data_IF_323382644178
#
_entry.id   IF_323382644178
#
_cell.length_a   1.000
_cell.length_b   1.000
_cell.length_c   1.000
_cell.angle_alpha   90.00
_cell.angle_beta   90.00
_cell.angle_gamma   90.00
#
_symmetry.space_group_name_H-M   'P 1'
#
loop_
_entity.id
_entity.type
_entity.pdbx_description
1 polymer ?
#
# COMPACT_ATOMS: atom_id res chain seq x y z
N UNK A 1 -19.32 -14.07 2.91
CA UNK A 1 -18.73 -13.10 2.85
C UNK A 1 -16.86 -13.86 2.86
N UNK A 2 -15.83 -14.00 2.27
CA UNK A 2 -14.40 -14.86 1.97
C UNK A 2 -13.43 -13.48 3.16
N UNK A 3 -12.65 -14.81 3.53
CA UNK A 3 -12.01 -13.58 4.18
C UNK A 3 -10.92 -13.17 4.03
N UNK A 4 -10.29 -12.19 4.50
CA UNK A 4 -9.20 -10.97 3.75
C UNK A 4 -7.77 -12.42 3.39
N UNK A 5 -7.89 -13.56 4.37
CA UNK A 5 -6.64 -14.63 3.90
C UNK A 5 -7.06 -14.95 2.83
N UNK A 6 -8.68 -15.75 2.34
CA UNK A 6 -9.07 -16.51 1.02
C UNK A 6 -8.82 -15.55 -0.01
N UNK A 7 -9.23 -14.39 0.08
CA UNK A 7 -8.79 -13.10 -1.00
C UNK A 7 -7.57 -13.51 -1.81
N UNK A 8 -6.58 -13.02 -0.56
CA UNK A 8 -4.96 -13.52 -0.58
C UNK A 8 -4.37 -14.57 -1.26
N UNK A 9 -4.66 -15.99 -0.54
CA UNK A 9 -4.55 -17.02 -1.19
C UNK A 9 -5.13 -17.10 -2.41
N UNK A 10 -6.19 -16.87 -2.88
CA UNK A 10 -6.71 -16.89 -4.35
C UNK A 10 -6.19 -15.92 -5.17
N UNK A 11 -5.63 -15.18 -5.18
CA UNK A 11 -4.34 -14.15 -5.53
C UNK A 11 -3.39 -14.04 -6.08
N UNK A 12 -2.75 -15.07 -4.88
CA UNK A 12 -1.29 -15.82 -5.19
C UNK A 12 -1.42 -16.63 -5.67
N UNK A 13 -2.75 -17.86 -6.41
CA UNK A 13 -2.94 -18.86 -6.71
C UNK A 13 -2.82 -18.46 -8.24
N UNK A 14 -3.61 -17.10 -8.59
CA UNK A 14 -4.44 -16.42 -10.26
C UNK A 14 -2.55 -16.09 -10.21
N UNK A 15 -1.50 -15.76 -9.39
CA UNK A 15 -0.44 -15.00 -10.40
C UNK A 15 0.55 -15.99 -10.84
N UNK A 16 -0.04 -17.66 -10.22
CA UNK A 16 0.88 -18.57 -10.99
C UNK A 16 -0.06 -19.71 -11.80
N UNK A 17 -0.74 -19.26 -11.99
CA UNK A 17 -2.01 -19.49 -12.99
C UNK A 17 -2.32 -21.00 -12.03
N UNK A 18 -2.17 -21.14 -10.98
CA UNK A 18 -2.94 -22.68 -10.26
C UNK A 18 -4.52 -22.73 -9.89
N UNK A 19 -4.93 -24.08 -10.08
CA UNK A 19 -6.04 -23.59 -9.47
C UNK A 19 -6.07 -24.77 -7.76
N UNK A 20 -6.22 -23.92 -7.34
CA UNK A 20 -6.90 -24.11 -5.67
C UNK A 20 -7.21 -25.61 -6.05
N UNK A 21 -8.20 -26.12 -6.63
CA UNK A 21 -8.93 -27.45 -6.59
C UNK A 21 -7.98 -28.34 -6.98
N UNK A 22 -6.82 -28.56 -7.48
CA UNK A 22 -5.51 -29.15 -8.02
C UNK A 22 -4.59 -29.26 -6.81
N UNK A 23 -4.37 -28.52 -5.71
CA UNK A 23 -3.39 -28.47 -4.85
C UNK A 23 -3.84 -29.71 -3.81
N UNK A 24 -2.96 -30.02 -3.60
CA UNK A 24 -2.64 -31.18 -1.83
C UNK A 24 -3.18 -30.67 -0.30
N UNK A 25 -3.86 -30.71 0.27
CA UNK A 25 -4.00 -30.17 1.47
C UNK A 25 -3.13 -29.64 2.08
N UNK A 26 -1.75 -29.79 2.47
CA UNK A 26 -0.56 -29.94 2.90
C UNK A 26 -0.10 -28.37 2.06
N UNK A 27 -0.36 -28.18 0.73
CA UNK A 27 0.16 -27.09 -0.06
C UNK A 27 -0.31 -25.95 0.53
N UNK A 28 -1.69 -26.21 0.17
CA UNK A 28 -2.78 -25.33 0.66
C UNK A 28 -2.39 -24.82 2.39
N UNK A 29 -2.34 -25.55 3.18
CA UNK A 29 -2.20 -25.02 4.73
C UNK A 29 -0.85 -24.54 4.78
N UNK A 30 0.19 -24.69 4.26
CA UNK A 30 1.19 -24.15 4.29
C UNK A 30 1.26 -22.35 2.91
N UNK A 31 0.36 -22.21 1.65
CA UNK A 31 0.21 -21.03 1.45
C UNK A 31 -1.00 -20.42 2.67
N UNK A 32 -1.44 -20.98 3.46
CA UNK A 32 -2.72 -20.18 3.96
C UNK A 32 -1.92 -19.85 5.48
N UNK A 33 -0.48 -20.30 5.64
CA UNK A 33 -0.02 -20.09 6.80
C UNK A 33 1.10 -18.75 6.57
N UNK A 34 0.19 -17.80 5.79
CA UNK A 34 1.11 -16.70 5.07
C UNK A 34 2.08 -15.62 6.69
N UNK A 35 3.76 -15.65 6.13
CA UNK A 35 3.91 -14.69 7.22
C UNK A 35 3.85 -13.36 7.76
N UNK A 36 3.49 -13.12 9.08
CA UNK A 36 2.89 -11.89 9.40
C UNK A 36 3.83 -10.82 9.17
N UNK A 37 5.39 -11.37 8.75
CA UNK A 37 6.33 -10.48 8.92
C UNK A 37 7.08 -9.89 7.88
N UNK A 38 5.97 -10.36 6.63
CA UNK A 38 6.04 -9.47 5.32
C UNK A 38 5.99 -8.11 5.69
N UNK A 39 7.38 -7.33 5.57
CA UNK A 39 7.52 -6.08 5.55
C UNK A 39 7.98 -5.33 4.70
N UNK A 40 9.73 -5.98 3.84
CA UNK A 40 10.24 -5.16 2.84
C UNK A 40 9.78 -6.11 1.62
N UNK A 41 10.19 -5.16 0.70
CA UNK A 41 10.64 -5.66 -0.73
C UNK A 41 10.81 -7.16 -0.79
N UNK A 42 12.01 -7.02 -0.04
CA UNK A 42 13.23 -8.69 -0.23
C UNK A 42 12.13 -9.65 0.78
N UNK A 43 11.52 -9.60 1.94
CA UNK A 43 10.60 -10.23 2.08
C UNK A 43 9.65 -10.70 1.48
N UNK A 44 8.77 -9.79 0.59
CA UNK A 44 7.97 -10.23 -0.47
C UNK A 44 8.40 -10.90 -1.38
N UNK A 45 9.51 -10.54 -1.86
CA UNK A 45 9.91 -11.67 -2.66
C UNK A 45 10.52 -12.68 -2.32
N UNK A 46 11.06 -13.10 -1.57
CA UNK A 46 11.86 -14.19 -1.02
C UNK A 46 10.35 -14.98 -0.32
N UNK A 47 9.12 -14.21 0.05
CA UNK A 47 8.14 -14.95 0.06
C UNK A 47 7.20 -15.60 -1.28
N UNK A 48 7.65 -14.72 -2.33
CA UNK A 48 7.17 -15.47 -3.92
C UNK A 48 8.20 -16.20 -4.45
N UNK A 49 9.78 -16.77 -4.22
CA UNK A 49 10.19 -17.81 -4.12
C UNK A 49 9.57 -18.70 -3.53
N UNK A 50 9.86 -18.70 -2.32
CA UNK A 50 9.06 -19.89 -1.53
C UNK A 50 7.53 -20.15 -1.95
N UNK A 51 6.45 -19.42 -2.47
CA UNK A 51 5.35 -20.38 -2.73
C UNK A 51 6.03 -20.50 -4.11
N UNK A 52 6.55 -20.02 -5.17
CA UNK A 52 7.23 -20.67 -6.11
C UNK A 52 7.71 -22.08 -6.29
N UNK A 53 8.49 -22.53 -5.18
CA UNK A 53 8.96 -23.51 -4.69
C UNK A 53 8.04 -24.83 -4.41
N UNK A 54 7.03 -24.50 -3.59
CA UNK A 54 5.53 -25.00 -3.04
C UNK A 54 5.07 -25.49 -4.25
N UNK A 55 4.98 -24.65 -5.37
CA UNK A 55 3.85 -24.72 -6.18
C UNK A 55 4.60 -25.60 -7.29
N UNK A 56 6.17 -25.61 -7.47
CA UNK A 56 6.70 -26.35 -8.35
C UNK A 56 6.90 -25.41 -9.75
N UNK A 57 6.66 -24.00 -9.63
CA UNK A 57 6.49 -23.54 -10.67
C UNK A 57 7.73 -22.13 -10.91
N UNK A 58 9.23 -22.96 -10.78
CA UNK A 58 10.25 -22.15 -11.01
C UNK A 58 10.12 -21.25 -12.32
N UNK A 59 9.93 -20.79 -13.71
CA UNK A 59 9.86 -19.84 -14.63
C UNK A 59 9.04 -18.99 -14.56
N UNK A 60 7.57 -19.17 -13.81
CA UNK A 60 6.89 -18.65 -13.04
C UNK A 60 7.36 -17.70 -12.06
N UNK A 61 7.69 -18.36 -11.16
CA UNK A 61 9.00 -17.34 -10.06
C UNK A 61 9.57 -16.69 -10.06
N UNK A 62 10.40 -16.87 -11.35
CA UNK A 62 11.96 -15.92 -11.98
C UNK A 62 11.16 -14.60 -12.70
N UNK A 63 10.39 -15.05 -13.16
CA UNK A 63 9.16 -13.61 -14.12
C UNK A 63 9.15 -12.97 -12.58
N UNK A 64 7.79 -13.64 -12.10
CA UNK A 64 6.97 -12.90 -10.46
C UNK A 64 8.37 -12.29 -9.87
N UNK A 65 9.02 -12.57 -9.80
CA UNK A 65 10.63 -12.01 -8.90
C UNK A 65 11.18 -10.99 -9.62
N UNK A 66 11.45 -11.01 -10.64
CA UNK A 66 12.21 -9.74 -12.22
C UNK A 66 11.18 -8.67 -11.99
N UNK A 67 9.50 -8.49 -11.98
CA UNK A 67 8.74 -7.62 -12.57
C UNK A 67 8.92 -7.06 -10.89
N UNK A 68 8.98 -7.59 -9.53
CA UNK A 68 9.05 -6.93 -8.57
C UNK A 68 10.30 -6.38 -8.13
N UNK A 69 11.17 -6.69 -8.72
CA UNK A 69 12.39 -5.98 -8.11
C UNK A 69 12.95 -5.09 -8.72
N UNK A 70 12.15 -4.98 -10.18
CA UNK A 70 12.02 -4.32 -11.55
C UNK A 70 11.06 -3.10 -11.13
N UNK A 71 10.37 -3.31 -10.81
CA UNK A 71 9.45 -2.03 -10.29
C UNK A 71 9.70 -1.43 -9.01
N UNK A 72 10.22 -1.58 -7.96
CA UNK A 72 11.07 -1.43 -6.77
C UNK A 72 12.21 -0.41 -7.25
N UNK A 73 13.06 -1.26 -7.72
CA UNK A 73 13.75 -0.15 -8.53
C UNK A 73 13.81 0.71 -9.21
N UNK A 74 12.97 0.87 -10.38
CA UNK A 74 12.55 1.86 -11.27
C UNK A 74 11.97 3.05 -10.42
N UNK A 75 11.38 3.09 -8.84
CA UNK A 75 10.47 3.75 -8.29
C UNK A 75 12.00 4.54 -7.39
N UNK A 76 12.35 3.40 -6.74
CA UNK A 76 13.96 4.04 -6.41
C UNK A 76 15.11 4.76 -7.05
N UNK A 77 15.08 4.80 -8.17
CA UNK A 77 16.07 5.07 -9.23
C UNK A 77 15.58 6.77 -9.16
N UNK A 78 14.31 6.61 -10.05
CA UNK A 78 13.54 8.12 -10.29
C UNK A 78 13.55 8.86 -8.68
N UNK A 79 13.46 8.49 -8.10
CA UNK A 79 14.02 9.40 -6.43
C UNK A 79 15.37 9.19 -5.99
N UNK A 80 15.92 8.81 -6.40
CA UNK A 80 17.43 8.77 -5.56
C UNK A 80 18.41 10.24 -5.96
N UNK A 81 17.54 11.51 -6.36
CA UNK A 81 18.00 12.98 -6.76
C UNK A 81 16.76 13.65 -5.70
N UNK A 82 15.75 13.19 -5.45
CA UNK A 82 14.94 13.71 -4.20
C UNK A 82 15.30 14.04 -3.34
N UNK A 83 16.10 15.00 -2.13
CA UNK A 83 16.79 14.99 -1.35
C UNK A 83 15.65 14.33 0.09
N UNK A 84 16.30 14.51 1.01
CA UNK A 84 14.96 14.42 2.41
C UNK A 84 14.36 15.43 2.58
N UNK A 85 14.56 16.58 2.36
CA UNK A 85 13.94 17.93 2.39
C UNK A 85 12.92 17.98 1.92
N UNK A 86 12.94 17.21 0.30
CA UNK A 86 11.72 17.18 -0.26
C UNK A 86 11.00 16.33 -0.37
N UNK A 87 10.88 15.28 0.84
CA UNK A 87 10.25 14.05 0.94
C UNK A 87 9.13 14.74 2.11
N UNK A 88 7.81 14.61 1.29
CA UNK A 88 6.48 15.16 2.04
C UNK A 88 6.52 13.99 3.40
N UNK A 89 6.01 14.64 4.50
CA UNK A 89 5.63 13.78 6.01
C UNK A 89 4.08 13.83 5.89
N UNK A 90 4.22 12.45 6.25
CA UNK A 90 3.04 11.63 5.67
C UNK A 90 2.27 11.16 6.83
N UNK A 91 1.10 11.20 7.14
CA UNK A 91 0.10 10.88 7.70
C UNK A 91 -0.84 9.47 7.12
N UNK A 92 -0.68 8.44 7.50
CA UNK A 92 -1.16 7.33 7.44
C UNK A 92 -2.61 7.04 8.22
N UNK A 93 -3.69 6.92 8.07
CA UNK A 93 -5.11 6.60 8.59
C UNK A 93 -5.88 5.48 8.19
N UNK A 94 -6.39 4.61 8.82
CA UNK A 94 -7.10 3.57 8.58
C UNK A 94 -8.71 3.83 8.85
N UNK A 95 -8.73 5.25 9.41
CA UNK A 95 -10.31 5.55 9.35
C UNK A 95 -10.61 6.50 9.94
N UNK A 96 -11.37 7.69 9.93
CA UNK A 96 -11.92 8.65 10.66
C UNK A 96 -12.80 8.34 11.69
N UNK A 97 -13.51 7.21 12.28
CA UNK A 97 -14.21 7.15 13.37
C UNK A 97 -13.92 6.24 14.36
N UNK A 98 -13.13 6.17 15.25
CA UNK A 98 -12.28 7.05 15.50
C UNK A 98 -10.92 7.36 14.78
N UNK A 99 -10.19 8.41 14.59
CA UNK A 99 -8.65 8.43 13.94
C UNK A 99 -8.08 7.49 14.31
N UNK A 100 -8.06 6.60 13.90
CA UNK A 100 -6.66 5.38 13.67
C UNK A 100 -5.16 5.81 12.90
N UNK A 101 -4.08 6.20 13.52
CA UNK A 101 -3.16 6.12 12.85
C UNK A 101 -2.13 5.18 12.77
N UNK A 102 -2.01 4.47 11.07
CA UNK A 102 -1.62 3.68 11.12
C UNK A 102 -0.10 3.52 11.38
N UNK A 103 0.62 2.73 11.76
CA UNK A 103 1.92 2.65 12.78
C UNK A 103 2.64 1.89 11.78
N UNK A 104 1.91 0.51 10.89
CA UNK A 104 2.39 -0.50 10.61
C UNK A 104 3.71 -0.20 9.84
N UNK A 105 5.00 -1.12 10.50
CA UNK A 105 6.15 -1.53 9.61
C UNK A 105 5.77 -1.34 8.08
N UNK A 106 5.21 -2.33 7.55
CA UNK A 106 4.63 -2.29 6.07
C UNK A 106 4.79 -0.83 5.52
N UNK A 107 3.54 -0.35 6.03
CA UNK A 107 3.43 1.03 5.30
C UNK A 107 4.47 2.22 5.43
N UNK A 108 5.24 2.23 6.65
CA UNK A 108 5.93 2.55 7.08
C UNK A 108 7.18 2.83 5.50
N UNK A 109 7.35 1.57 5.21
CA UNK A 109 7.97 0.96 4.36
C UNK A 109 7.98 0.96 2.70
N UNK A 110 6.52 0.93 2.86
CA UNK A 110 5.99 1.60 1.35
C UNK A 110 6.10 3.04 1.15
N UNK A 111 6.28 3.72 2.04
CA UNK A 111 6.27 5.16 1.98
C UNK A 111 7.64 5.43 1.94
N UNK A 112 8.39 4.86 2.51
CA UNK A 112 9.89 5.18 2.18
C UNK A 112 10.32 4.96 0.70
N UNK A 113 10.56 3.95 0.32
CA UNK A 113 10.29 3.58 -0.97
C UNK A 113 9.60 4.46 -1.72
N UNK A 114 8.74 4.72 -1.96
CA UNK A 114 7.67 5.58 -2.84
C UNK A 114 7.75 7.49 -2.42
N UNK A 115 9.09 7.48 -1.55
CA UNK A 115 9.93 9.00 -1.68
C UNK A 115 8.96 9.79 -0.08
N UNK A 116 8.38 9.54 0.53
CA UNK A 116 7.35 10.03 1.12
C UNK A 116 8.22 9.68 2.98
N UNK A 117 7.82 10.20 4.08
CA UNK A 117 8.84 10.39 5.47
C UNK A 117 7.53 9.93 6.26
N UNK A 118 7.04 8.89 7.14
CA UNK A 118 6.06 8.31 7.91
C UNK A 118 6.22 9.62 8.92
N UNK A 119 5.04 9.96 9.83
CA UNK A 119 5.03 10.63 10.82
C UNK A 119 3.93 10.37 11.37
N UNK A 120 3.62 10.54 12.84
CA UNK A 120 2.60 10.19 13.49
C UNK A 120 2.28 11.92 14.06
N UNK A 121 2.69 12.97 13.95
CA UNK A 121 2.45 14.40 14.24
C UNK A 121 1.40 15.11 13.47
N UNK A 122 0.14 15.28 13.52
CA UNK A 122 -0.33 15.86 12.72
C UNK A 122 0.19 17.14 12.56
N UNK A 123 0.54 18.12 13.48
CA UNK A 123 1.32 19.31 13.22
C UNK A 123 2.45 19.53 11.85
N UNK A 124 2.94 18.12 11.67
CA UNK A 124 4.09 18.45 10.79
C UNK A 124 3.95 17.51 9.71
N UNK A 125 2.68 16.88 9.73
CA UNK A 125 2.21 16.60 8.41
C UNK A 125 2.08 17.53 6.76
N UNK A 126 2.68 16.85 6.09
CA UNK A 126 2.43 17.57 4.69
C UNK A 126 1.29 17.16 3.57
N UNK A 127 1.26 15.58 4.31
CA UNK A 127 0.12 15.27 3.37
C UNK A 127 -0.72 13.93 4.26
N UNK A 128 -2.14 14.06 3.90
CA UNK A 128 -2.99 12.88 4.60
C UNK A 128 -3.24 11.72 3.94
N UNK A 129 -3.21 10.71 4.25
CA UNK A 129 -3.24 9.30 3.76
C UNK A 129 -4.73 8.56 4.42
N UNK A 130 -5.66 8.92 3.89
CA UNK A 130 -6.89 8.07 4.85
C UNK A 130 -6.88 6.32 3.60
N UNK A 131 -6.91 5.60 4.42
CA UNK A 131 -6.87 3.96 3.88
C UNK A 131 -8.55 3.58 3.93
N UNK A 132 -9.16 3.64 3.82
CA UNK A 132 -11.00 2.74 4.30
C UNK A 132 -11.38 2.99 2.78
N UNK A 133 -13.11 2.35 3.05
CA UNK A 133 -13.67 2.43 1.68
C UNK A 133 -14.22 3.94 1.68
N UNK A 134 -14.45 4.31 0.52
CA UNK A 134 -14.70 5.52 -0.33
C UNK A 134 -15.78 6.13 0.00
N UNK A 135 -16.92 5.54 0.38
CA UNK A 135 -18.50 5.95 0.67
C UNK A 135 -17.66 6.41 2.54
N UNK A 136 -17.66 5.35 3.10
CA UNK A 136 -17.74 5.68 4.58
C UNK A 136 -16.70 7.00 4.64
N UNK A 137 -15.65 7.07 3.80
CA UNK A 137 -14.09 8.50 4.16
C UNK A 137 -15.00 9.83 3.97
N UNK A 138 -15.56 9.52 2.46
CA UNK A 138 -16.58 11.00 2.83
C UNK A 138 -17.64 11.41 3.27
N UNK A 139 -18.36 10.37 3.86
CA UNK A 139 -19.14 10.44 5.43
C UNK A 139 -18.57 11.11 6.77
N UNK A 140 -16.85 10.11 6.78
CA UNK A 140 -16.72 10.79 7.65
C UNK A 140 -15.44 12.19 7.59
N UNK A 141 -15.54 12.53 6.45
CA UNK A 141 -14.32 13.57 6.85
C UNK A 141 -14.89 15.08 7.30
N UNK A 142 -16.27 15.10 7.53
CA UNK A 142 -16.97 16.46 8.87
C UNK A 142 -16.15 16.16 10.09
N UNK A 143 -15.96 14.78 10.64
CA UNK A 143 -15.46 14.37 12.25
C UNK A 143 -13.79 14.86 11.82
N UNK A 144 -13.08 14.71 10.86
CA UNK A 144 -11.36 15.21 10.69
C UNK A 144 -11.39 16.62 10.87
N UNK A 145 -12.41 17.08 10.52
CA UNK A 145 -12.42 19.13 10.15
C UNK A 145 -13.33 19.44 11.67
N UNK A 146 -13.88 18.57 12.46
CA UNK A 146 -14.05 18.91 13.43
C UNK A 146 -12.87 19.45 14.92
N UNK A 147 -11.88 18.56 14.63
CA UNK A 147 -11.03 18.59 15.09
C UNK A 147 -9.74 19.26 14.72
N UNK A 148 -9.85 20.39 15.88
CA UNK A 148 -9.06 21.43 15.44
C UNK A 148 -7.45 21.12 15.14
N UNK A 149 -7.41 19.91 16.05
CA UNK A 149 -5.40 19.59 15.37
C UNK A 149 -5.48 19.09 14.18
N UNK A 150 -6.05 18.48 13.60
CA UNK A 150 -6.62 18.18 12.00
C UNK A 150 -6.76 19.36 11.27
N UNK A 151 -7.63 20.25 11.37
CA UNK A 151 -8.22 21.51 10.88
C UNK A 151 -7.13 22.84 10.76
N UNK A 152 -6.43 22.98 11.77
CA UNK A 152 -5.02 23.93 11.87
C UNK A 152 -4.11 22.55 11.16
N UNK A 153 -3.91 21.93 10.83
CA UNK A 153 -2.66 21.32 9.95
C UNK A 153 -2.42 21.49 8.33
N UNK A 154 -1.09 21.78 8.11
CA UNK A 154 -0.72 22.03 6.71
C UNK A 154 -1.34 21.16 5.89
N UNK A 155 -1.52 19.70 5.67
CA UNK A 155 -2.21 19.02 5.05
C UNK A 155 -4.01 19.48 4.28
N UNK A 156 -4.24 19.92 5.52
CA UNK A 156 -6.14 20.10 5.69
C UNK A 156 -5.97 21.64 4.66
N UNK A 157 -5.23 22.15 5.10
CA UNK A 157 -4.87 24.06 4.95
C UNK A 157 -4.88 23.81 3.28
N UNK A 158 -4.09 22.97 2.79
CA UNK A 158 -3.39 23.33 1.54
C UNK A 158 -4.31 21.63 0.69
N UNK A 159 -5.44 21.33 0.75
CA UNK A 159 -6.02 20.03 0.16
C UNK A 159 -5.17 18.88 -0.28
N UNK A 160 -4.31 18.52 0.53
CA UNK A 160 -3.19 17.19 0.60
C UNK A 160 -3.88 16.14 1.26
N UNK A 161 -5.31 15.95 0.84
CA UNK A 161 -5.84 14.71 1.53
C UNK A 161 -6.33 13.89 0.70
N UNK A 162 -5.57 12.62 0.54
CA UNK A 162 -5.94 11.60 -0.36
C UNK A 162 -6.82 10.46 0.12
N UNK A 163 -7.82 9.70 -0.49
CA UNK A 163 -8.23 8.70 -0.06
C UNK A 163 -7.98 7.45 -0.89
N UNK A 164 -7.62 6.40 -0.63
CA UNK A 164 -7.03 5.22 -1.00
C UNK A 164 -7.92 3.69 -0.24
N UNK A 165 -8.12 3.33 -1.56
CA UNK A 165 -9.45 2.36 -1.47
C UNK A 165 -8.48 1.46 -0.68
N UNK A 166 -9.27 0.95 0.48
CA UNK A 166 -8.92 -0.29 1.50
C UNK A 166 -8.59 -1.83 0.82
N UNK A 167 -8.99 -2.15 -0.17
CA UNK A 167 -9.28 -2.88 -0.95
C UNK A 167 -8.33 -3.61 -1.54
N UNK A 168 -7.71 -2.22 -2.10
CA UNK A 168 -6.29 -2.61 -2.99
C UNK A 168 -4.99 -1.85 -1.71
N UNK A 169 -5.37 -1.57 -0.76
CA UNK A 169 -3.80 -1.08 0.03
C UNK A 169 -3.81 -1.45 1.40
N UNK A 170 -2.81 -1.56 1.85
CA UNK A 170 -2.03 -1.59 3.45
C UNK A 170 -2.70 -2.95 4.48
N UNK A 171 -3.61 -3.70 3.46
CA UNK A 171 -3.96 -4.55 5.06
C UNK A 171 -3.34 -5.91 4.53
N UNK A 172 -2.44 -6.37 3.55
CA UNK A 172 -1.88 -7.56 3.02
C UNK A 172 -0.88 -7.37 2.37
N UNK A 173 0.52 -7.17 3.42
CA UNK A 173 1.46 -7.28 2.64
C UNK A 173 1.65 -8.45 1.45
N UNK A 174 1.89 -7.92 0.36
CA UNK A 174 2.42 -8.78 -1.28
C UNK A 174 1.16 -9.06 -2.07
N UNK A 175 0.03 -8.78 -1.23
CA UNK A 175 -1.23 -9.00 -2.44
C UNK A 175 -1.12 -8.15 -3.93
N UNK A 176 -0.64 -7.10 -3.35
CA UNK A 176 -1.11 -6.01 -4.69
C UNK A 176 0.40 -4.39 -4.41
N UNK A 177 1.52 -5.09 -3.91
CA UNK A 177 2.33 -4.86 -3.32
C UNK A 177 3.33 -3.64 -4.75
N UNK A 178 3.41 -4.18 -5.56
CA UNK A 178 3.50 -3.39 -6.61
C UNK A 178 2.78 -2.17 -6.90
N UNK A 179 1.48 -2.33 -7.16
CA UNK A 179 0.23 -1.15 -7.40
C UNK A 179 0.15 -0.28 -5.93
N UNK A 180 0.36 -0.79 -4.82
CA UNK A 180 0.82 0.11 -3.46
C UNK A 180 1.49 0.68 -3.62
N UNK A 181 3.14 0.35 -3.80
CA UNK A 181 4.19 1.55 -4.40
C UNK A 181 3.86 2.73 -5.14
N UNK A 182 3.41 2.47 -6.82
CA UNK A 182 3.08 3.25 -7.70
C UNK A 182 2.01 3.92 -6.69
N UNK A 183 0.64 3.40 -6.59
CA UNK A 183 -0.12 4.45 -6.32
C UNK A 183 0.26 5.61 -4.90
N UNK A 184 1.19 5.22 -4.66
CA UNK A 184 1.69 6.30 -3.29
C UNK A 184 2.92 7.05 -3.79
N UNK A 185 3.83 6.48 -5.15
CA UNK A 185 4.51 7.33 -5.67
C UNK A 185 4.32 8.70 -6.88
N UNK A 186 2.34 8.33 -7.18
CA UNK A 186 2.05 9.31 -7.69
C UNK A 186 1.41 10.18 -6.40
N UNK A 187 1.01 9.54 -5.54
CA UNK A 187 0.56 10.82 -4.41
C UNK A 187 1.46 11.67 -4.02
N UNK A 188 3.12 10.92 -3.42
CA UNK A 188 3.89 11.80 -2.64
C UNK A 188 4.57 12.49 -4.12
N UNK A 189 5.04 11.94 -4.70
CA UNK A 189 5.90 12.42 -6.61
C UNK A 189 5.46 12.66 -7.50
N UNK A 190 3.93 13.73 -7.90
CA UNK A 190 3.27 13.40 -8.97
C UNK A 190 4.31 14.12 -10.02
N UNK A 191 5.14 14.46 -9.79
CA UNK A 191 6.10 15.48 -10.69
C UNK A 191 6.89 14.26 -11.33
N UNK A 192 6.85 12.95 -11.09
CA UNK A 192 7.95 12.28 -11.57
C UNK A 192 7.41 11.27 -11.75
N UNK A 193 6.11 10.59 -11.25
CA UNK A 193 5.00 9.53 -11.33
C UNK A 193 3.73 9.58 -11.72
N UNK A 194 3.19 9.37 -13.11
CA UNK A 194 2.28 9.40 -13.52
C UNK A 194 2.06 7.69 -13.85
N UNK A 195 1.17 7.22 -13.61
CA UNK A 195 0.20 5.86 -13.79
C UNK A 195 -0.84 5.54 -13.73
N UNK A 196 -1.48 7.09 -14.29
CA UNK A 196 -2.91 7.32 -13.90
C UNK A 196 -3.78 6.45 -13.43
N UNK A 197 -3.53 6.25 -11.85
CA UNK A 197 -4.59 5.28 -10.69
C UNK A 197 -5.15 6.80 -10.18
N UNK A 198 -5.01 7.49 -10.46
CA UNK A 198 -6.12 8.92 -9.77
C UNK A 198 -7.31 8.24 -10.24
N UNK A 199 -8.68 8.40 -9.23
CA UNK A 199 -10.11 7.98 -9.97
C UNK A 199 -10.18 6.53 -10.30
N UNK A 200 -9.27 5.68 -9.66
CA UNK A 200 -9.13 4.02 -9.78
C UNK A 200 -8.52 3.41 -8.31
N UNK A 201 -7.45 3.54 -7.74
CA UNK A 201 -6.77 3.44 -6.32
C UNK A 201 -6.61 4.57 -5.34
N UNK A 202 -6.94 5.70 -5.77
CA UNK A 202 -7.11 7.00 -5.28
C UNK A 202 -7.92 7.90 -5.45
N UNK A 203 -8.08 9.17 -5.22
CA UNK A 203 -8.88 10.19 -5.33
C UNK A 203 -8.23 11.21 -4.41
N UNK A 204 -7.66 12.38 -4.37
CA UNK A 204 -7.25 13.54 -3.90
C UNK A 204 -8.93 14.27 -3.58
N UNK A 205 -9.10 14.31 -2.15
CA UNK A 205 -10.41 15.10 -1.51
C UNK A 205 -10.19 16.46 -1.73
N UNK A 206 -10.51 16.78 -2.03
CA UNK A 206 -11.50 18.60 -2.21
C UNK A 206 -12.05 19.32 -1.26
N UNK A 207 -11.61 19.55 -0.15
CA UNK A 207 -12.52 20.53 1.04
C UNK A 207 -12.80 22.08 0.96
N UNK A 208 -13.03 22.25 -0.25
CA UNK A 208 -14.00 23.29 -0.77
C UNK A 208 -15.68 23.13 -0.28
#
# INVERSE_FOLDING_TARGET
MQSNQEILVEAILNQYEVDQAHLPQGILDEIYAIPSNLVTSNDIINYTKYIGELLNKPEKTADLVEILDDEVHIIIHKLKFITATDRPKVIVVDGLNPTVINTSRYVQECLTISGGISTTRIDEADKVIVINDEELTIAQIPNLLSDSNWYDSNAIKLNQVFLVNKEEFGKTPGKNYCLELETLAEILQPKYFFYGLEGKTWIQFQLQ
#
